data_IF_704187302608
#
_entry.id   IF_704187302608
#
_cell.length_a   1.000
_cell.length_b   1.000
_cell.length_c   1.000
_cell.angle_alpha   90.00
_cell.angle_beta   90.00
_cell.angle_gamma   90.00
#
_symmetry.space_group_name_H-M   'P 1'
#
loop_
_entity.id
_entity.type
_entity.pdbx_description
1 polymer ?
#
# COMPACT_ATOMS: atom_id res chain seq x y z
N UNK A 1 2.55 7.13 -15.19
CA UNK A 1 1.69 7.68 -14.54
C UNK A 1 1.74 8.40 -13.22
N UNK A 2 0.70 9.37 -12.88
CA UNK A 2 0.70 10.17 -11.50
C UNK A 2 -0.50 9.49 -10.74
N UNK A 3 0.20 9.00 -9.31
CA UNK A 3 -0.89 8.09 -8.62
C UNK A 3 -2.01 9.40 -7.94
N UNK A 4 -3.05 8.60 -8.47
CA UNK A 4 -4.47 9.02 -7.84
C UNK A 4 -5.19 8.87 -6.39
N UNK A 5 -4.47 7.50 -5.99
CA UNK A 5 -4.83 7.03 -4.66
C UNK A 5 -3.38 6.39 -3.84
N UNK A 6 -3.22 6.39 -2.63
CA UNK A 6 -2.63 6.01 -1.89
C UNK A 6 -3.10 5.51 -0.62
N UNK A 7 -2.47 3.65 -0.77
CA UNK A 7 -2.89 3.34 0.56
C UNK A 7 -1.64 3.21 1.70
N UNK A 8 -2.06 3.07 3.07
CA UNK A 8 -1.16 2.63 3.80
C UNK A 8 -1.89 1.94 5.25
N UNK A 9 -1.64 1.55 5.73
CA UNK A 9 -1.67 0.45 6.86
C UNK A 9 -2.42 1.39 8.06
N UNK A 10 -2.82 1.49 9.07
CA UNK A 10 -3.62 2.01 9.84
C UNK A 10 -2.62 2.84 10.83
N UNK A 11 -1.49 2.43 10.95
CA UNK A 11 -0.67 3.14 11.98
C UNK A 11 0.35 4.43 10.82
N UNK A 12 -0.37 4.11 9.70
CA UNK A 12 0.09 5.10 9.03
C UNK A 12 -0.92 6.56 8.67
N UNK A 13 -2.06 6.22 9.16
CA UNK A 13 -3.69 7.23 9.29
C UNK A 13 -3.57 7.89 10.20
N UNK A 14 -2.89 9.29 10.12
CA UNK A 14 -2.92 10.42 11.14
C UNK A 14 -3.79 11.21 10.11
N UNK A 15 -4.06 12.38 10.67
CA UNK A 15 -4.93 12.69 10.27
C UNK A 15 -3.99 14.49 9.61
N UNK A 16 -2.50 14.40 9.72
CA UNK A 16 -1.58 15.28 9.23
C UNK A 16 -1.34 14.35 7.97
N UNK A 17 -1.27 13.24 7.66
CA UNK A 17 -1.47 12.32 6.38
C UNK A 17 -2.57 12.72 5.25
N UNK A 18 -3.30 12.63 5.78
CA UNK A 18 -4.72 13.31 5.01
C UNK A 18 -5.10 14.34 4.75
N UNK A 19 -4.69 15.10 5.78
CA UNK A 19 -4.08 16.80 5.27
C UNK A 19 -2.91 16.89 3.70
N UNK A 20 -2.00 16.33 4.40
CA UNK A 20 -1.14 16.40 2.80
C UNK A 20 -1.44 15.64 1.72
N UNK A 21 -1.92 14.62 1.78
CA UNK A 21 -2.21 13.87 0.53
C UNK A 21 -3.53 14.87 0.07
N UNK A 22 -4.70 15.43 0.60
CA UNK A 22 -5.95 16.47 0.15
C UNK A 22 -4.96 17.63 -0.16
N UNK A 23 -3.99 18.22 0.37
CA UNK A 23 -3.09 19.17 -0.50
C UNK A 23 -2.73 19.30 -1.83
N UNK A 24 -2.28 17.89 -2.06
CA UNK A 24 -0.95 16.75 -2.84
C UNK A 24 -2.06 16.88 -4.00
N UNK A 25 -3.40 16.63 -3.35
CA UNK A 25 -4.68 16.42 -4.97
C UNK A 25 -5.00 14.88 -4.91
N UNK A 26 -4.19 13.81 -3.86
CA UNK A 26 -4.43 12.75 -4.22
C UNK A 26 -5.15 12.38 -3.07
N UNK A 27 -6.01 11.13 -3.17
CA UNK A 27 -6.72 10.23 -2.12
C UNK A 27 -6.16 9.15 -1.74
N UNK A 28 -5.88 9.61 -0.33
CA UNK A 28 -5.66 8.77 0.70
C UNK A 28 -6.75 7.77 0.68
N UNK A 29 -6.01 6.54 1.19
CA UNK A 29 -6.73 5.62 1.56
C UNK A 29 -6.47 4.46 2.53
N UNK A 30 -6.17 4.75 3.63
CA UNK A 30 -5.83 3.52 4.45
C UNK A 30 -6.80 2.80 5.20
N UNK A 31 -6.34 1.56 5.31
CA UNK A 31 -7.65 0.18 6.06
C UNK A 31 -7.65 0.86 7.41
N UNK A 32 -8.61 0.67 7.90
CA UNK A 32 -8.58 0.83 9.46
C UNK A 32 -8.87 -0.37 9.74
N UNK A 33 -8.48 -0.85 10.81
CA UNK A 33 -8.37 -2.14 11.36
C UNK A 33 -9.53 -1.76 12.23
N UNK A 34 -10.01 -1.11 13.09
CA UNK A 34 -10.86 -0.45 13.62
C UNK A 34 -11.58 0.80 13.36
N UNK A 35 -12.56 0.70 12.07
CA UNK A 35 -13.12 1.59 11.56
C UNK A 35 -14.58 1.52 12.53
N UNK A 36 -15.13 0.64 13.38
CA UNK A 36 -16.05 0.83 14.27
C UNK A 36 -15.76 2.10 15.28
N UNK A 37 -14.45 1.99 15.44
CA UNK A 37 -14.16 3.42 16.70
C UNK A 37 -13.95 4.09 16.10
N UNK A 38 -13.85 4.43 14.80
CA UNK A 38 -13.47 5.85 13.78
C UNK A 38 -14.42 6.96 14.22
N UNK A 39 -13.49 7.92 14.54
CA UNK A 39 -14.44 9.38 15.13
C UNK A 39 -14.56 9.86 13.52
N UNK A 40 -15.48 10.43 13.40
CA UNK A 40 -16.16 11.74 11.95
C UNK A 40 -16.10 12.79 12.96
N UNK A 41 -15.88 14.45 12.19
CA UNK A 41 -15.45 14.88 12.59
C UNK A 41 -16.93 16.16 11.77
N UNK A 42 -17.36 17.19 12.55
CA UNK A 42 -18.62 17.74 12.15
C UNK A 42 -17.73 19.35 11.83
N UNK A 43 -17.99 19.85 10.72
CA UNK A 43 -17.37 21.64 10.44
C UNK A 43 -18.33 22.41 11.26
N UNK A 44 -19.70 22.06 11.06
CA UNK A 44 -20.90 22.91 11.91
C UNK A 44 -21.39 21.76 13.20
N UNK A 45 -21.09 22.40 14.92
CA UNK A 45 -21.55 21.86 16.12
C UNK A 45 -23.58 21.25 15.89
N UNK A 46 -24.18 22.23 15.40
CA UNK A 46 -25.70 22.48 15.65
C UNK A 46 -26.07 21.68 14.09
N UNK A 47 -25.48 21.07 13.34
CA UNK A 47 -26.40 20.17 12.45
C UNK A 47 -26.42 18.70 12.79
N UNK A 48 -27.87 18.22 12.48
CA UNK A 48 -28.11 16.55 12.82
C UNK A 48 -27.45 15.61 11.53
N UNK A 49 -27.02 14.63 12.26
CA UNK A 49 -26.74 13.79 11.38
C UNK A 49 -27.61 12.39 12.00
N UNK A 50 -28.71 12.72 12.13
CA UNK A 50 -29.70 11.95 12.91
C UNK A 50 -28.58 10.54 13.97
N UNK A 51 -28.83 8.66 13.39
CA UNK A 51 -28.37 8.12 13.85
C UNK A 51 -26.88 7.95 13.72
N UNK A 52 -26.01 8.83 13.15
CA UNK A 52 -24.58 9.10 13.09
C UNK A 52 -24.58 9.81 14.02
N UNK A 53 -25.07 10.81 15.17
CA UNK A 53 -24.35 12.06 16.04
C UNK A 53 -23.56 11.30 16.65
N UNK A 54 -24.13 9.85 17.40
CA UNK A 54 -22.81 9.57 18.28
C UNK A 54 -21.54 8.95 17.56
N UNK A 55 -21.66 9.13 16.40
CA UNK A 55 -20.40 8.56 15.88
C UNK A 55 -19.62 10.05 15.19
N UNK A 56 -20.36 11.25 15.45
CA UNK A 56 -19.66 12.44 15.58
C UNK A 56 -18.91 13.14 16.87
N UNK A 57 -17.94 13.47 16.66
CA UNK A 57 -16.70 14.26 17.71
C UNK A 57 -16.54 15.62 16.91
N UNK A 58 -15.64 16.42 18.11
CA UNK A 58 -15.09 17.49 18.39
C UNK A 58 -15.40 18.19 17.00
N UNK A 59 -15.67 19.68 16.95
CA UNK A 59 -15.65 20.33 15.81
C UNK A 59 -14.24 20.26 15.16
N UNK A 60 -14.34 20.79 13.41
CA UNK A 60 -13.11 21.11 12.85
C UNK A 60 -13.02 22.70 12.85
N UNK A 61 -11.89 23.40 13.40
CA UNK A 61 -11.41 24.17 13.42
C UNK A 61 -11.43 24.78 12.03
N UNK A 62 -12.28 25.33 10.99
CA UNK A 62 -12.22 25.47 9.70
C UNK A 62 -10.96 27.31 9.53
N UNK A 63 -11.36 28.01 10.67
CA UNK A 63 -10.83 29.03 10.82
C UNK A 63 -9.39 29.34 11.00
N UNK A 64 -8.82 28.39 11.45
CA UNK A 64 -7.25 27.58 11.38
C UNK A 64 -7.21 27.23 10.12
N UNK A 65 -7.86 26.62 9.35
CA UNK A 65 -7.39 26.27 7.85
C UNK A 65 -7.07 27.39 7.08
N UNK A 66 -8.56 28.41 7.21
CA UNK A 66 -8.29 29.44 6.08
C UNK A 66 -7.06 30.41 6.53
N UNK A 67 -7.20 30.46 7.73
CA UNK A 67 -5.70 31.29 7.93
C UNK A 67 -4.60 31.51 7.85
N UNK A 68 -4.55 29.96 7.93
CA UNK A 68 -3.08 28.99 7.36
C UNK A 68 -3.18 28.53 5.83
N UNK A 69 -3.79 28.93 5.14
CA UNK A 69 -4.09 28.29 3.94
C UNK A 69 -2.67 28.69 2.96
N UNK A 70 -2.35 30.00 2.88
CA UNK A 70 -0.98 30.47 2.04
C UNK A 70 0.20 29.13 2.47
N UNK A 71 0.21 29.31 3.95
CA UNK A 71 1.52 28.22 4.50
C UNK A 71 1.16 26.84 4.25
N UNK A 72 -0.05 26.62 4.91
CA UNK A 72 -0.28 25.03 3.77
C UNK A 72 -0.06 24.85 2.14
N UNK A 73 -0.31 25.58 1.95
CA UNK A 73 -0.08 25.89 -0.18
C UNK A 73 1.83 25.44 0.15
N UNK A 74 2.26 26.77 0.81
CA UNK A 74 3.93 26.11 0.71
C UNK A 74 4.20 25.11 0.92
N UNK A 75 3.43 24.52 1.89
CA UNK A 75 4.43 23.15 2.73
C UNK A 75 4.28 22.22 1.34
N UNK A 76 3.05 22.25 0.72
CA UNK A 76 2.58 21.13 -0.70
C UNK A 76 3.84 21.31 -1.42
N UNK A 77 3.62 22.71 -2.00
CA UNK A 77 4.65 23.14 -2.79
C UNK A 77 6.13 22.50 -2.54
N UNK A 78 6.38 22.90 -1.41
CA UNK A 78 7.84 22.19 -0.81
C UNK A 78 7.69 20.60 -1.31
N UNK A 79 7.41 19.79 -0.96
CA UNK A 79 6.80 18.54 -1.07
C UNK A 79 6.88 18.11 -2.69
N UNK A 80 6.32 18.82 -3.10
CA UNK A 80 6.18 18.85 -4.83
C UNK A 80 7.05 19.12 -5.21
N UNK A 81 7.93 20.16 -5.14
CA UNK A 81 9.10 20.59 -5.78
C UNK A 81 10.61 19.80 -5.29
N UNK A 82 10.15 18.78 -4.43
CA UNK A 82 11.38 17.70 -3.48
C UNK A 82 12.50 18.85 -2.55
N UNK A 83 12.00 20.10 -2.51
CA UNK A 83 12.86 21.01 -1.20
C UNK A 83 13.01 20.41 -0.09
N UNK A 84 12.32 19.11 0.21
CA UNK A 84 12.44 18.73 1.44
C UNK A 84 11.74 17.46 1.45
N UNK A 85 12.44 16.25 2.37
CA UNK A 85 11.89 15.18 2.04
C UNK A 85 10.62 15.05 2.79
N UNK A 86 10.07 14.14 2.18
CA UNK A 86 8.19 13.96 2.84
C UNK A 86 8.64 13.45 4.66
N UNK A 87 9.86 12.33 4.62
CA UNK A 87 9.76 11.88 6.36
C UNK A 87 10.23 12.89 7.02
N UNK A 88 10.97 13.68 6.80
CA UNK A 88 11.38 14.93 7.19
C UNK A 88 10.66 16.22 7.81
N UNK A 89 9.52 16.47 6.96
CA UNK A 89 8.34 17.26 7.27
C UNK A 89 6.87 16.66 7.78
N UNK A 90 7.02 15.42 7.48
CA UNK A 90 6.07 14.49 8.55
C UNK A 90 6.74 14.81 10.29
N UNK A 91 8.08 14.48 10.56
CA UNK A 91 8.62 14.83 11.84
C UNK A 91 8.51 16.32 12.34
N UNK A 92 8.75 17.11 11.18
CA UNK A 92 8.91 18.98 11.79
C UNK A 92 6.85 18.91 12.10
N UNK A 93 6.36 18.62 11.12
CA UNK A 93 4.92 18.83 11.42
C UNK A 93 4.12 18.63 12.63
N UNK A 94 4.42 17.18 13.04
CA UNK A 94 4.14 16.52 14.05
C UNK A 94 4.91 17.08 15.58
N UNK A 95 6.30 17.64 15.32
CA UNK A 95 6.77 18.66 16.81
C UNK A 95 7.14 17.31 17.87
N UNK A 96 7.43 16.00 17.90
CA UNK A 96 7.89 14.88 18.72
C UNK A 96 6.81 14.87 19.51
N UNK A 97 5.62 14.94 19.43
CA UNK A 97 4.56 14.60 20.14
C UNK A 97 3.39 16.31 20.40
N UNK A 98 3.54 17.51 20.39
CA UNK A 98 3.01 18.57 19.95
C UNK A 98 3.08 19.24 18.84
N UNK A 99 1.58 18.53 17.86
CA UNK A 99 1.84 19.63 16.63
C UNK A 99 2.25 21.32 16.22
N UNK A 100 3.00 21.63 15.29
CA UNK A 100 3.39 22.85 15.09
C UNK A 100 2.29 23.74 14.72
N UNK A 101 2.35 24.99 14.75
CA UNK A 101 1.34 25.61 14.44
C UNK A 101 0.61 25.28 13.41
N UNK A 102 1.65 25.71 12.02
CA UNK A 102 1.12 24.47 10.70
C UNK A 102 0.81 23.45 10.88
N UNK A 103 1.40 22.51 11.65
CA UNK A 103 0.91 20.93 11.80
C UNK A 103 -0.74 21.05 12.16
N UNK A 104 -0.82 21.97 13.07
CA UNK A 104 -2.40 21.98 13.44
C UNK A 104 -3.38 22.36 12.46
N UNK A 105 -3.36 23.40 11.83
CA UNK A 105 -3.63 23.91 10.33
C UNK A 105 -4.11 22.52 9.61
N UNK A 106 -3.19 21.99 9.64
CA UNK A 106 -2.92 21.10 8.50
C UNK A 106 -3.65 19.31 9.01
N UNK A 107 -3.75 19.22 10.14
CA UNK A 107 -4.52 18.51 11.46
C UNK A 107 -5.69 18.59 10.88
N UNK A 108 -6.40 19.89 11.15
CA UNK A 108 -8.08 20.12 11.05
C UNK A 108 -8.41 20.42 9.36
N UNK A 109 -7.59 20.02 8.31
CA UNK A 109 -7.81 20.05 7.13
C UNK A 109 -7.66 18.07 7.19
N UNK A 110 -7.14 17.61 7.53
CA UNK A 110 -6.95 16.18 7.65
C UNK A 110 -7.86 15.57 7.88
N UNK A 111 -8.21 16.37 9.43
CA UNK A 111 -9.94 15.62 10.28
C UNK A 111 -11.27 16.09 9.08
N UNK A 112 -11.21 16.93 8.18
CA UNK A 112 -11.96 17.21 7.07
C UNK A 112 -12.11 15.99 6.23
N UNK A 113 -10.87 15.48 5.59
CA UNK A 113 -10.96 14.77 4.32
C UNK A 113 -10.99 13.28 4.96
N UNK A 114 -10.35 12.98 6.24
CA UNK A 114 -10.70 12.03 7.13
C UNK A 114 -12.05 11.15 7.37
N UNK A 115 -13.17 12.37 7.60
CA UNK A 115 -14.06 12.52 7.20
C UNK A 115 -15.14 11.95 6.40
N UNK A 116 -14.69 12.68 5.47
CA UNK A 116 -15.61 12.60 3.96
C UNK A 116 -15.17 10.98 3.71
N UNK A 117 -13.74 11.03 3.79
CA UNK A 117 -13.15 9.34 3.46
C UNK A 117 -14.09 8.14 4.41
N UNK A 118 -14.59 8.58 5.51
CA UNK A 118 -15.08 7.65 6.75
C UNK A 118 -16.13 7.34 6.17
N UNK A 119 -16.65 8.14 5.86
CA UNK A 119 -18.53 8.27 5.19
C UNK A 119 -17.96 7.66 3.79
N UNK A 120 -17.78 7.72 2.87
CA UNK A 120 -17.68 6.83 1.51
C UNK A 120 -17.36 5.17 1.83
N UNK A 121 -16.06 5.37 3.07
CA UNK A 121 -15.56 4.02 3.34
C UNK A 121 -16.56 2.98 4.06
N UNK A 122 -17.66 3.50 4.93
CA UNK A 122 -18.62 3.02 5.20
C UNK A 122 -19.63 3.10 4.69
N UNK A 123 -20.35 3.53 3.52
CA UNK A 123 -21.06 3.74 2.60
C UNK A 123 -20.65 2.40 1.35
N UNK A 124 -19.51 2.30 0.89
CA UNK A 124 -19.15 1.80 -0.16
C UNK A 124 -18.53 0.26 -0.08
N UNK A 125 -18.86 -0.52 -0.07
CA UNK A 125 -18.41 -2.02 -0.27
C UNK A 125 -17.38 -2.29 -1.21
N UNK A 126 -17.75 -1.36 -2.24
CA UNK A 126 -16.18 -1.48 -3.37
C UNK A 126 -14.85 -0.75 -3.12
N UNK A 127 -15.21 0.50 -2.27
CA UNK A 127 -13.95 1.31 -2.03
C UNK A 127 -13.28 0.42 -1.09
N UNK A 128 -14.11 -0.16 0.16
CA UNK A 128 -13.42 -1.07 1.22
C UNK A 128 -12.95 -2.63 0.21
N UNK A 129 -13.31 -3.15 -0.45
CA UNK A 129 -13.30 -4.43 -1.19
C UNK A 129 -11.47 -3.97 -1.70
N UNK A 130 -11.72 -2.57 -2.24
CA UNK A 130 -10.18 -2.22 -3.11
C UNK A 130 -9.42 -1.89 -1.97
N UNK A 131 -9.51 -1.01 -1.08
CA UNK A 131 -8.79 -1.13 -0.29
C UNK A 131 -7.82 -2.23 0.38
N UNK A 132 -8.83 -2.86 0.97
CA UNK A 132 -7.84 -4.29 1.49
C UNK A 132 -7.67 -5.15 0.54
N UNK A 133 -8.09 -5.03 -0.72
CA UNK A 133 -7.14 -5.65 -1.75
C UNK A 133 -5.76 -5.13 -2.15
N UNK A 134 -5.53 -4.29 -2.11
CA UNK A 134 -4.23 -3.18 -2.14
C UNK A 134 -3.66 -3.42 -1.65
N UNK A 135 -3.77 -3.43 -0.34
CA UNK A 135 -2.99 -3.95 0.87
C UNK A 135 -2.62 -5.60 1.25
N UNK A 136 -3.67 -6.26 0.89
CA UNK A 136 -2.89 -8.03 0.88
C UNK A 136 -1.81 -8.42 0.07
N UNK A 137 -2.11 -7.01 -1.16
CA UNK A 137 -0.57 -6.93 -2.42
C UNK A 137 0.51 -6.67 -1.77
N UNK A 138 0.50 -5.31 -0.99
CA UNK A 138 1.54 -4.91 -0.24
C UNK A 138 1.95 -6.20 0.74
N UNK A 139 0.92 -6.65 1.37
CA UNK A 139 1.35 -7.48 2.46
C UNK A 139 2.27 -9.05 1.72
N UNK A 140 1.41 -8.99 0.86
CA UNK A 140 1.74 -10.80 -0.01
C UNK A 140 3.64 -10.35 -0.60
N UNK A 141 3.87 -8.90 -0.96
CA UNK A 141 4.76 -8.37 -1.33
C UNK A 141 5.90 -8.38 -0.29
N UNK A 142 5.30 -7.80 0.87
CA UNK A 142 6.48 -8.29 2.08
C UNK A 142 6.80 -9.90 2.41
N UNK A 143 5.49 -10.56 2.40
CA UNK A 143 5.54 -11.47 2.79
C UNK A 143 6.85 -12.82 1.97
N UNK A 144 6.85 -12.20 0.81
CA UNK A 144 7.67 -13.06 -0.23
C UNK A 144 8.82 -12.33 -0.18
N UNK A 145 9.36 -10.97 0.07
CA UNK A 145 10.70 -10.61 0.59
C UNK A 145 11.49 -11.58 1.51
N UNK A 146 10.29 -11.58 2.68
CA UNK A 146 10.76 -12.16 3.85
C UNK A 146 11.31 -13.39 3.31
N UNK A 147 10.49 -14.44 2.54
CA UNK A 147 11.12 -15.54 2.14
C UNK A 147 12.14 -15.43 1.70
N UNK A 148 12.45 -14.77 0.14
CA UNK A 148 13.45 -14.18 -0.48
C UNK A 148 14.68 -14.10 0.63
N UNK A 149 14.95 -13.01 1.50
CA UNK A 149 15.69 -12.63 2.46
C UNK A 149 16.27 -13.36 3.73
N UNK A 150 15.64 -14.96 3.30
CA UNK A 150 15.96 -15.58 4.28
C UNK A 150 17.39 -16.17 4.58
N UNK A 151 18.67 -15.23 5.14
CA UNK A 151 20.12 -15.53 5.21
C UNK A 151 19.50 -14.99 6.99
N UNK A 152 19.90 -16.09 8.24
CA UNK A 152 19.88 -15.85 9.47
C UNK A 152 18.39 -15.09 10.39
N UNK A 153 17.61 -16.10 10.47
CA UNK A 153 16.41 -16.23 10.86
C UNK A 153 15.66 -15.06 11.16
N UNK A 154 15.68 -13.93 9.85
CA UNK A 154 14.88 -12.77 9.80
C UNK A 154 15.51 -11.31 10.26
N UNK A 155 16.84 -11.62 10.91
CA UNK A 155 16.98 -10.22 12.01
C UNK A 155 18.12 -10.12 11.22
N UNK A 156 18.03 -8.34 10.96
CA UNK A 156 19.02 -7.71 9.97
C UNK A 156 19.96 -7.16 11.37
N UNK A 157 20.70 -7.90 11.37
CA UNK A 157 22.27 -7.51 12.71
C UNK A 157 23.44 -7.68 11.64
N UNK A 158 23.10 -6.09 11.19
CA UNK A 158 24.52 -5.47 10.55
C UNK A 158 24.22 -3.85 11.02
N UNK A 159 25.16 -3.19 11.73
CA UNK A 159 26.20 -2.39 11.84
C UNK A 159 26.14 -2.00 10.39
N UNK A 160 25.60 -0.68 9.51
CA UNK A 160 26.08 0.30 8.58
C UNK A 160 25.48 0.61 7.83
N UNK A 161 24.94 2.08 7.51
CA UNK A 161 24.15 2.14 6.67
C UNK A 161 24.04 1.97 5.09
N UNK A 162 25.25 2.46 4.51
CA UNK A 162 25.68 1.72 3.00
C UNK A 162 25.26 0.50 2.70
N UNK A 163 25.55 -0.61 3.41
CA UNK A 163 25.15 -1.64 2.78
C UNK A 163 23.69 -2.25 2.51
N UNK A 164 22.89 -1.29 3.46
CA UNK A 164 21.25 -1.61 2.91
C UNK A 164 20.91 -1.30 2.01
N UNK A 165 21.27 -0.50 1.48
CA UNK A 165 20.65 0.30 0.35
C UNK A 165 20.60 -0.89 -0.80
N UNK A 166 22.18 -1.48 -1.20
CA UNK A 166 22.54 -2.58 -1.81
C UNK A 166 22.12 -3.86 -1.35
N UNK A 167 21.27 -4.13 -0.41
CA UNK A 167 20.65 -5.82 0.14
C UNK A 167 19.57 -4.91 -0.31
N UNK A 168 18.93 -3.76 0.09
CA UNK A 168 17.55 -3.47 -0.46
C UNK A 168 17.08 -3.41 -1.86
N UNK A 169 18.36 -2.91 -2.41
CA UNK A 169 18.24 -2.87 -4.04
C UNK A 169 17.97 -4.66 -4.85
N UNK A 170 18.93 -4.95 -4.01
CA UNK A 170 19.28 -6.57 -4.30
C UNK A 170 17.98 -7.63 -4.41
N UNK A 171 17.72 -7.19 -2.82
CA UNK A 171 16.01 -7.79 -2.42
C UNK A 171 14.60 -7.42 -3.47
N UNK A 172 14.65 -6.07 -3.58
CA UNK A 172 13.61 -5.49 -4.35
C UNK A 172 13.89 -6.22 -6.01
N UNK A 173 14.86 -6.06 -6.51
CA UNK A 173 14.85 -7.06 -8.09
C UNK A 173 14.76 -8.39 -7.97
N UNK A 174 15.34 -9.36 -7.01
CA UNK A 174 14.67 -10.81 -6.59
C UNK A 174 13.63 -10.94 -6.12
N UNK A 175 12.43 -9.94 -5.67
CA UNK A 175 11.20 -9.98 -5.80
C UNK A 175 10.76 -9.53 -6.90
N UNK A 176 11.21 -9.10 -7.50
CA UNK A 176 10.74 -8.36 -9.58
C UNK A 176 10.66 -9.53 -9.66
N UNK A 177 11.66 -10.46 -9.58
CA UNK A 177 12.01 -11.56 -10.71
C UNK A 177 11.14 -12.98 -10.51
N UNK A 178 11.18 -12.94 -9.52
CA UNK A 178 9.63 -14.11 -9.36
C UNK A 178 8.52 -13.52 -9.52
N UNK A 179 7.92 -12.09 -8.86
CA UNK A 179 7.13 -11.85 -9.67
C UNK A 179 6.91 -11.65 -11.33
N UNK A 180 7.62 -11.72 -12.37
CA UNK A 180 8.13 -11.98 -13.69
C UNK A 180 7.71 -13.33 -13.69
N UNK A 181 8.28 -14.13 -13.30
CA UNK A 181 8.48 -15.56 -13.40
C UNK A 181 7.40 -16.11 -13.39
N UNK A 182 6.24 -15.73 -11.96
CA UNK A 182 5.08 -16.03 -11.90
C UNK A 182 4.08 -15.82 -13.00
N UNK A 183 4.44 -14.51 -13.42
CA UNK A 183 3.52 -13.55 -14.60
C UNK A 183 3.50 -14.89 -15.60
N UNK A 184 4.66 -15.10 -16.40
CA UNK A 184 4.89 -15.45 -17.33
C UNK A 184 4.37 -16.80 -17.15
N UNK A 185 4.69 -17.93 -16.11
CA UNK A 185 4.12 -18.99 -15.65
C UNK A 185 2.58 -19.08 -15.95
N UNK A 186 1.92 -18.32 -14.76
CA UNK A 186 0.46 -18.37 -15.14
C UNK A 186 0.18 -18.00 -16.64
N UNK A 187 0.43 -17.13 -17.04
CA UNK A 187 -0.18 -16.44 -18.81
C UNK A 187 0.05 -18.47 -19.38
N UNK A 188 1.02 -18.56 -19.19
CA UNK A 188 1.31 -20.20 -20.08
C UNK A 188 0.10 -21.26 -19.19
N UNK A 189 0.55 -20.96 -18.01
CA UNK A 189 -0.96 -22.11 -17.35
C UNK A 189 -2.05 -21.78 -18.04
N UNK A 190 -3.03 -20.59 -17.85
CA UNK A 190 -3.80 -20.31 -18.28
C UNK A 190 -4.17 -20.68 -20.16
N UNK A 191 -3.00 -20.46 -20.75
CA UNK A 191 -3.25 -20.93 -22.48
C UNK A 191 -3.45 -22.52 -22.53
N UNK A 192 -2.62 -23.29 -21.40
CA UNK A 192 -2.90 -24.27 -21.46
C UNK A 192 -4.18 -25.06 -20.82
N UNK A 193 -4.65 -24.71 -20.22
CA UNK A 193 -5.90 -24.68 -19.44
C UNK A 193 -6.90 -24.13 -20.63
N UNK A 194 -7.11 -23.19 -21.11
CA UNK A 194 -8.01 -23.31 -22.68
C UNK A 194 -7.56 -24.25 -23.84
N UNK A 195 -6.59 -24.52 -24.01
CA UNK A 195 -6.06 -25.37 -24.77
C UNK A 195 -6.69 -27.03 -24.46
N UNK A 196 -6.53 -27.18 -23.33
CA UNK A 196 -7.44 -28.67 -22.83
C UNK A 196 -9.11 -28.31 -22.84
N UNK A 197 -9.73 -27.16 -22.94
CA UNK A 197 -11.24 -26.93 -23.69
C UNK A 197 -11.93 -26.69 -22.11
N UNK A 198 -10.82 -26.16 -20.97
CA UNK A 198 -11.61 -25.51 -19.74
C UNK A 198 -11.60 -23.80 -20.24
N UNK A 199 -13.04 -23.62 -19.95
CA UNK A 199 -13.34 -22.11 -19.88
C UNK A 199 -12.48 -21.53 -18.81
N UNK A 200 -12.05 -20.69 -18.78
CA UNK A 200 -11.92 -19.38 -18.04
C UNK A 200 -12.42 -17.98 -18.31
N UNK A 201 -13.11 -17.67 -16.85
CA UNK A 201 -13.57 -16.65 -16.92
C UNK A 201 -12.92 -15.19 -16.72
N UNK A 202 -12.56 -13.98 -17.11
CA UNK A 202 -11.80 -12.75 -17.23
C UNK A 202 -12.02 -12.27 -15.84
N UNK A 203 -13.03 -12.40 -15.09
CA UNK A 203 -13.11 -11.91 -13.77
C UNK A 203 -12.07 -13.04 -12.88
N UNK A 204 -12.00 -14.70 -13.34
CA UNK A 204 -11.13 -15.33 -12.10
C UNK A 204 -9.40 -14.83 -12.82
N UNK A 205 -9.14 -14.35 -13.93
CA UNK A 205 -7.92 -13.78 -14.23
C UNK A 205 -7.62 -12.52 -13.29
N UNK A 206 -8.62 -11.94 -13.29
CA UNK A 206 -8.24 -10.59 -12.59
C UNK A 206 -8.35 -10.61 -11.21
N UNK A 207 -8.30 -11.73 -10.85
CA UNK A 207 -8.17 -12.24 -9.14
C UNK A 207 -6.62 -12.96 -8.60
N UNK A 208 -6.27 -13.27 -10.58
CA UNK A 208 -4.62 -13.72 -10.03
C UNK A 208 -3.57 -13.46 -9.44
N UNK A 209 -2.81 -13.77 -8.50
CA UNK A 209 -1.29 -12.44 -7.83
C UNK A 209 -0.18 -13.62 -8.28
N UNK A 210 0.35 -12.46 -8.87
CA UNK A 210 2.07 -12.95 -9.10
C UNK A 210 2.82 -13.07 -8.15
N UNK A 211 2.74 -13.16 -7.04
CA UNK A 211 2.82 -13.21 -5.42
C UNK A 211 3.11 -14.89 -4.86
N UNK A 212 2.52 -15.38 -5.22
CA UNK A 212 2.46 -16.57 -4.47
C UNK A 212 3.73 -17.02 -4.94
N UNK A 213 4.05 -18.06 -3.69
CA UNK A 213 5.54 -18.69 -3.35
C UNK A 213 5.91 -20.06 -3.02
N UNK A 214 5.17 -20.30 -3.26
CA UNK A 214 4.91 -21.96 -2.60
C UNK A 214 5.62 -22.83 -3.34
N UNK A 215 5.48 -22.69 -4.76
CA UNK A 215 6.12 -23.78 -5.90
C UNK A 215 7.89 -23.21 -5.80
N UNK A 216 8.36 -21.70 -4.93
CA UNK A 216 9.82 -21.76 -4.90
C UNK A 216 10.37 -22.62 -3.68
N UNK A 217 11.33 -23.46 -4.19
CA UNK A 217 12.48 -23.93 -3.18
C UNK A 217 13.34 -22.56 -2.79
N UNK A 218 13.54 -22.43 -1.83
CA UNK A 218 14.77 -21.47 -1.20
C UNK A 218 15.95 -21.66 -0.51
N UNK A 219 15.68 -22.97 -0.04
CA UNK A 219 16.38 -23.67 0.75
C UNK A 219 16.77 -24.88 -0.09
N UNK A 220 18.55 -25.29 -0.18
CA UNK A 220 19.06 -26.43 -0.72
C UNK A 220 20.35 -26.02 -1.25
N UNK A 221 20.70 -27.12 -2.31
CA UNK A 221 21.56 -27.28 -3.07
C UNK A 221 20.86 -26.76 -4.56
N UNK A 222 21.17 -26.04 -5.59
CA UNK A 222 21.23 -25.39 -6.67
C UNK A 222 22.07 -26.28 -7.61
N UNK A 223 21.23 -26.87 -8.20
CA UNK A 223 22.09 -27.29 -10.01
C UNK A 223 22.07 -25.72 -10.69
N UNK A 224 23.16 -25.56 -11.42
CA UNK A 224 22.80 -24.17 -12.17
C UNK A 224 23.31 -24.86 -13.85
N UNK A 225 22.55 -26.49 -14.04
CA UNK A 225 23.12 -26.67 -15.25
C UNK A 225 21.73 -26.53 -16.30
N UNK A 226 21.51 -25.52 -16.65
CA UNK A 226 20.68 -24.97 -17.30
C UNK A 226 20.57 -26.35 -19.25
N UNK A 227 19.13 -26.53 -19.33
CA UNK A 227 19.31 -27.68 -20.47
C UNK A 227 19.04 -26.55 -21.51
N UNK A 228 19.42 -27.18 -22.30
CA UNK A 228 19.95 -26.49 -23.41
C UNK A 228 18.32 -25.52 -24.64
N UNK A 229 17.15 -26.22 -24.35
CA UNK A 229 16.11 -25.33 -24.56
C UNK A 229 16.13 -24.32 -23.38
N UNK A 230 16.39 -24.02 -22.24
CA UNK A 230 15.88 -23.01 -21.22
C UNK A 230 16.90 -21.89 -22.49
N UNK A 231 18.04 -22.33 -22.21
CA UNK A 231 19.58 -21.55 -22.85
C UNK A 231 18.89 -20.89 -23.79
N UNK A 232 18.06 -21.43 -24.93
CA UNK A 232 17.53 -21.17 -26.20
C UNK A 232 16.45 -20.36 -25.68
N UNK A 233 16.14 -20.48 -24.67
CA UNK A 233 14.96 -18.81 -24.31
C UNK A 233 13.53 -19.68 -24.27
N UNK A 234 13.69 -21.04 -24.11
CA UNK A 234 12.15 -21.78 -24.14
C UNK A 234 12.13 -21.85 -22.67
N UNK A 235 10.62 -21.64 -22.31
CA UNK A 235 10.15 -21.84 -20.89
C UNK A 235 10.13 -23.37 -20.44
N UNK A 236 10.51 -23.61 -19.57
CA UNK A 236 10.10 -25.36 -18.72
C UNK A 236 8.40 -25.33 -18.80
N UNK A 237 8.60 -26.85 -18.64
CA UNK A 237 7.63 -27.24 -18.91
C UNK A 237 6.46 -26.87 -17.55
N UNK A 238 5.07 -27.05 -17.39
CA UNK A 238 3.83 -26.95 -16.53
C UNK A 238 4.32 -28.13 -15.48
N UNK A 239 4.00 -28.16 -14.45
CA UNK A 239 4.28 -29.74 -13.42
C UNK A 239 2.80 -30.15 -13.88
N UNK A 240 2.49 -31.27 -13.65
CA UNK A 240 1.58 -32.52 -14.22
C UNK A 240 0.52 -31.71 -12.48
N UNK A 241 -0.52 -31.65 -12.51
CA UNK A 241 -0.99 -31.85 -11.14
C UNK A 241 -1.07 -33.10 -10.74
N UNK A 242 -0.77 -33.11 -9.17
CA UNK A 242 -0.58 -34.66 -8.20
C UNK A 242 -2.79 -34.72 -8.27
N UNK A 243 -2.47 -36.51 -8.70
CA UNK A 243 -3.79 -36.76 -8.44
C UNK A 243 -4.39 -36.64 -7.34
N UNK A 244 -5.47 -36.05 -7.12
CA UNK A 244 -6.33 -35.66 -5.60
C UNK A 244 -6.44 -34.54 -5.24
N UNK A 245 -5.93 -33.60 -6.38
CA UNK A 245 -5.96 -31.98 -5.31
C UNK A 245 -6.87 -30.85 -6.24
#
# INVERSE_FOLDING_TARGET
MRPTEITSDTAGASEIAFGIFRLMGWQFSPRLADAGSATLYRTDPAADYGPLNNLTRTRINTGLITDSWDELLRVAASLRSGAVKASELFRYLAGGGTPTPIGRALMELGRLDRSIYLASYFDDELLRRRVNTQLNRQESRHTLARKIFHGQKGELRQRYREGMEDQLGALGFMVNVVILWNTVYTARAIEQIRAEGTRVHAADIARLSPLGSEHLNMLGRYNFKLAPEIGAGRLRPLRAPRPGQ
#
